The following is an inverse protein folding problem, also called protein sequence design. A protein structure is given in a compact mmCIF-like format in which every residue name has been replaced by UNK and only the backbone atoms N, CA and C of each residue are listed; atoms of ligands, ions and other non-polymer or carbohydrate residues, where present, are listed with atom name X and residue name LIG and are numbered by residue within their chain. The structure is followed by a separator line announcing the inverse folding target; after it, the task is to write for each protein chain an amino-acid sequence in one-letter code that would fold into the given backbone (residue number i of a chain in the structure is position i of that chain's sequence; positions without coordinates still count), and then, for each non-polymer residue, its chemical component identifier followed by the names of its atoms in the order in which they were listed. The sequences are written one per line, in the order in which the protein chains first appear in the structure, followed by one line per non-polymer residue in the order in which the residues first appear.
data_IF_026423547604
#
_entry.id   IF_026423547604
#
_cell.length_a   1.000
_cell.length_b   1.000
_cell.length_c   1.000
_cell.angle_alpha   90.00
_cell.angle_beta   90.00
_cell.angle_gamma   90.00
#
_symmetry.space_group_name_H-M   'P 1'
#
loop_
_entity.id
_entity.type
_entity.pdbx_description
1 polymer ?
#
# COMPACT_ATOMS: atom_id res chain seq x y z
N UNK A 1 -23.39 -7.86 -2.90
CA UNK A 1 -22.78 -7.40 -4.02
C UNK A 1 -23.14 -6.80 -4.78
N UNK A 2 -22.78 -6.35 -6.03
CA UNK A 2 -22.99 -5.26 -7.20
C UNK A 2 -22.94 -5.73 -8.46
N UNK A 3 -24.07 -4.96 -9.05
CA UNK A 3 -24.61 -5.36 -10.28
C UNK A 3 -23.39 -5.02 -10.87
N UNK A 4 -23.40 -5.50 -12.38
CA UNK A 4 -21.68 -5.26 -13.68
C UNK A 4 -22.45 -5.72 -14.51
N UNK A 5 -22.70 -4.71 -15.58
CA UNK A 5 -22.99 -5.68 -16.79
C UNK A 5 -22.21 -6.66 -17.81
N UNK A 6 -22.69 -7.69 -18.09
CA UNK A 6 -21.71 -9.16 -18.53
C UNK A 6 -21.89 -8.39 -20.05
N UNK A 7 -20.78 -9.42 -20.33
CA UNK A 7 -20.36 -9.00 -21.77
C UNK A 7 -21.36 -9.74 -22.95
N UNK A 8 -22.58 -9.86 -22.69
CA UNK A 8 -24.16 -10.90 -23.02
C UNK A 8 -25.10 -9.94 -23.06
N UNK A 9 -24.59 -8.79 -22.67
CA UNK A 9 -25.63 -8.01 -22.20
C UNK A 9 -26.71 -7.97 -20.86
N UNK A 10 -26.18 -8.91 -20.45
CA UNK A 10 -27.39 -8.99 -19.19
C UNK A 10 -26.15 -8.56 -17.84
N UNK A 11 -27.39 -8.55 -16.97
CA UNK A 11 -26.82 -7.70 -15.26
C UNK A 11 -26.08 -8.82 -14.69
N UNK A 12 -25.15 -9.18 -14.31
CA UNK A 12 -24.18 -9.75 -12.97
C UNK A 12 -24.15 -9.30 -12.11
N UNK A 13 -24.55 -10.60 -10.87
CA UNK A 13 -24.12 -10.35 -9.22
C UNK A 13 -22.61 -10.42 -9.41
N UNK A 14 -21.73 -9.38 -9.13
CA UNK A 14 -20.44 -9.84 -8.53
C UNK A 14 -20.58 -9.53 -6.91
N UNK A 15 -19.69 -10.49 -6.64
CA UNK A 15 -19.53 -10.44 -4.62
C UNK A 15 -18.17 -9.37 -5.08
N UNK A 16 -18.82 -8.04 -3.64
CA UNK A 16 -17.47 -7.11 -3.77
C UNK A 16 -16.54 -8.03 -3.08
N UNK A 17 -15.04 -7.83 -3.31
CA UNK A 17 -14.26 -8.37 -3.40
C UNK A 17 -13.68 -7.93 -1.35
N UNK A 18 -13.85 -8.68 -0.77
CA UNK A 18 -13.77 -8.58 1.10
C UNK A 18 -12.70 -8.89 1.17
N UNK A 19 -11.69 -7.38 1.05
CA UNK A 19 -10.72 -7.31 1.11
C UNK A 19 -10.48 -7.41 2.81
N UNK A 20 -9.61 -8.97 3.27
CA UNK A 20 -9.16 -9.03 4.51
C UNK A 20 -9.17 -7.52 5.34
N UNK A 21 -9.13 -7.34 6.47
CA UNK A 21 -9.90 -6.49 7.13
C UNK A 21 -8.84 -5.14 7.77
N UNK A 22 -7.40 -6.23 7.87
CA UNK A 22 -5.91 -5.24 7.83
C UNK A 22 -6.23 -4.53 6.61
N UNK A 23 -6.00 -5.34 5.33
CA UNK A 23 -5.82 -4.25 3.76
C UNK A 23 -6.51 -2.83 3.86
N UNK A 24 -8.31 -3.51 4.10
CA UNK A 24 -8.75 -2.55 4.60
C UNK A 24 -8.78 -0.90 4.80
N UNK A 25 -7.89 -1.45 6.24
CA UNK A 25 -7.79 -0.18 6.98
C UNK A 25 -6.74 0.42 6.81
N UNK A 26 -5.36 -0.26 5.86
CA UNK A 26 -4.48 0.29 5.13
C UNK A 26 -4.95 1.32 4.27
N UNK A 27 -5.69 0.95 3.24
CA UNK A 27 -6.47 1.76 1.82
C UNK A 27 -7.27 2.58 2.75
N UNK A 28 -8.10 2.75 3.49
CA UNK A 28 -8.81 4.09 3.93
C UNK A 28 -7.92 5.00 4.60
N UNK A 29 -7.11 4.18 5.18
CA UNK A 29 -5.79 5.84 6.15
C UNK A 29 -5.14 6.37 5.02
N UNK A 30 -4.44 5.38 3.28
CA UNK A 30 -3.96 6.21 2.39
C UNK A 30 -5.20 6.89 1.68
N UNK A 31 -6.48 6.55 1.41
CA UNK A 31 -7.58 7.39 1.04
C UNK A 31 -7.39 8.94 1.44
N UNK A 32 -7.92 9.05 2.86
CA UNK A 32 -7.93 9.81 4.00
C UNK A 32 -6.67 11.13 3.68
N UNK A 33 -5.29 10.46 3.47
CA UNK A 33 -4.20 11.49 3.29
C UNK A 33 -4.30 12.07 1.75
N UNK A 34 -5.00 10.77 0.80
CA UNK A 34 -4.86 11.38 -0.43
C UNK A 34 -6.28 12.49 -0.55
N UNK A 35 -7.32 12.59 0.22
CA UNK A 35 -8.03 13.21 -0.17
C UNK A 35 -7.88 14.94 0.58
N UNK A 36 -7.05 14.54 1.95
CA UNK A 36 -6.44 15.77 2.75
C UNK A 36 -5.84 16.44 1.28
N UNK A 37 -4.69 16.00 1.56
CA UNK A 37 -4.11 16.86 -0.04
C UNK A 37 -4.66 17.33 -1.03
N UNK A 38 -5.42 16.49 -1.82
CA UNK A 38 -6.28 16.80 -3.15
C UNK A 38 -7.40 18.45 -2.78
N UNK A 39 -7.69 18.58 -1.27
CA UNK A 39 -8.30 19.52 -0.58
C UNK A 39 -7.44 20.81 -0.65
N UNK A 40 -6.48 20.48 -0.14
CA UNK A 40 -5.48 22.00 0.72
C UNK A 40 -4.77 22.51 -0.69
N UNK A 41 -4.67 21.50 -1.73
CA UNK A 41 -3.87 22.04 -2.64
C UNK A 41 -4.88 21.39 -4.24
N UNK A 42 -5.55 22.07 -4.36
CA UNK A 42 -7.03 21.04 -5.14
C UNK A 42 -6.31 22.13 -6.80
N UNK A 43 -5.90 23.36 -6.61
CA UNK A 43 -5.26 23.75 -7.68
C UNK A 43 -3.95 22.74 -8.43
N UNK A 44 -3.25 22.04 -7.35
CA UNK A 44 -1.94 21.44 -7.77
C UNK A 44 -2.33 19.88 -8.16
N UNK A 45 -3.81 19.12 -7.75
CA UNK A 45 -4.03 18.23 -7.82
C UNK A 45 -5.10 17.84 -8.81
N UNK A 46 -5.56 18.92 -9.07
CA UNK A 46 -7.48 19.02 -9.92
C UNK A 46 -6.68 18.46 -11.13
N UNK A 47 -7.69 17.18 -11.95
CA UNK A 47 -7.08 16.50 -13.19
C UNK A 47 -6.02 15.78 -13.31
N UNK A 48 -5.20 15.65 -11.98
CA UNK A 48 -3.85 15.43 -12.04
C UNK A 48 -3.80 14.06 -11.33
N UNK A 49 -4.03 13.10 -11.56
CA UNK A 49 -4.47 11.74 -10.48
C UNK A 49 -3.13 11.12 -10.69
N UNK A 50 -2.41 11.21 -11.55
CA UNK A 50 -0.76 10.04 -11.31
C UNK A 50 0.08 11.54 -10.79
N UNK A 51 -0.05 12.75 -10.52
CA UNK A 51 0.63 13.41 -10.04
C UNK A 51 0.17 13.47 -8.42
N UNK A 52 -0.79 13.48 -8.00
CA UNK A 52 -1.78 12.98 -6.65
C UNK A 52 -0.62 11.62 -5.71
N UNK A 53 -1.00 10.85 -6.81
CA UNK A 53 -0.31 9.60 -6.45
C UNK A 53 1.35 9.70 -6.21
N UNK A 54 1.82 10.13 -7.12
CA UNK A 54 3.51 10.69 -7.36
C UNK A 54 3.79 11.11 -5.73
N UNK A 55 2.68 12.21 -5.59
CA UNK A 55 2.81 13.07 -3.80
C UNK A 55 2.49 12.35 -2.86
N UNK A 56 1.62 11.31 -3.03
CA UNK A 56 1.30 10.24 -1.84
C UNK A 56 2.45 9.04 -1.68
N UNK A 57 3.28 8.78 -2.98
CA UNK A 57 4.08 7.66 -2.71
C UNK A 57 6.02 8.90 -2.14
N UNK A 58 5.94 9.86 -2.54
CA UNK A 58 7.07 10.54 -1.69
C UNK A 58 6.42 10.80 -0.26
N UNK A 59 5.67 11.35 0.07
CA UNK A 59 5.39 11.13 1.52
C UNK A 59 5.54 9.87 1.96
N UNK A 60 4.50 8.85 1.66
CA UNK A 60 4.91 7.19 2.29
C UNK A 60 6.17 7.18 2.96
N UNK A 61 6.92 7.49 1.54
CA UNK A 61 8.47 7.22 2.04
C UNK A 61 9.57 8.00 2.39
N UNK A 62 8.74 9.05 2.62
CA UNK A 62 9.37 10.46 3.85
C UNK A 62 9.04 10.22 4.91
N UNK A 63 8.05 9.88 5.37
CA UNK A 63 7.24 9.26 6.47
C UNK A 63 7.91 8.11 7.28
N UNK A 64 7.89 7.37 6.13
CA UNK A 64 8.71 5.90 6.87
C UNK A 64 10.08 6.03 7.19
N UNK A 65 10.79 6.97 6.45
CA UNK A 65 12.23 6.97 6.63
C UNK A 65 11.98 8.04 8.11
N UNK A 66 11.59 8.84 8.37
CA UNK A 66 11.34 9.58 9.58
C UNK A 66 11.17 8.76 10.71
N UNK A 67 9.88 7.88 10.55
CA UNK A 67 9.79 6.72 11.65
C UNK A 67 10.93 5.97 11.94
N UNK A 68 11.71 5.18 10.63
CA UNK A 68 12.90 4.35 10.76
C UNK A 68 13.56 5.00 11.63
N UNK A 69 13.90 5.83 11.65
CA UNK A 69 15.23 7.23 12.19
C UNK A 69 14.86 7.15 13.70
N UNK A 70 13.75 7.46 13.91
CA UNK A 70 13.40 7.65 15.75
C UNK A 70 13.02 5.82 16.31
N UNK A 71 13.74 4.54 15.39
CA UNK A 71 13.89 3.56 15.83
C UNK A 71 12.58 2.78 16.43
N UNK A 72 11.22 3.35 15.93
CA UNK A 72 10.42 2.98 15.60
C UNK A 72 10.02 1.59 14.65
N UNK A 73 9.43 0.74 14.91
CA UNK A 73 9.04 -0.18 13.63
C UNK A 73 7.95 -0.02 13.04
N UNK A 74 8.02 0.53 11.55
CA UNK A 74 7.09 0.92 10.51
C UNK A 74 5.86 0.19 10.39
N UNK A 75 6.28 -1.40 10.76
CA UNK A 75 5.39 -2.43 10.83
C UNK A 75 4.01 -2.04 11.92
N UNK A 76 4.50 -1.79 13.33
CA UNK A 76 4.01 -1.64 14.35
C UNK A 76 3.18 -0.41 14.56
N UNK A 77 3.59 1.01 14.14
CA UNK A 77 3.37 2.05 14.36
C UNK A 77 3.00 2.71 13.16
N UNK A 78 2.79 2.16 12.11
CA UNK A 78 1.80 3.03 10.76
C UNK A 78 1.92 1.83 9.87
N UNK A 79 1.10 0.84 9.63
CA UNK A 79 1.67 0.18 8.15
C UNK A 79 1.39 0.08 7.03
N UNK A 80 0.63 1.46 6.83
CA UNK A 80 -0.09 2.15 5.49
C UNK A 80 1.40 3.07 5.13
N UNK A 81 2.27 3.65 5.54
CA UNK A 81 3.38 3.75 4.89
C UNK A 81 3.98 2.84 4.28
N UNK A 82 4.12 1.72 4.74
CA UNK A 82 4.69 0.85 3.84
C UNK A 82 4.64 0.41 2.58
N UNK A 83 6.00 1.09 1.92
CA UNK A 83 5.58 1.15 0.31
C UNK A 83 7.33 -0.44 0.01
N UNK A 84 6.52 -0.95 -0.87
CA UNK A 84 6.57 -2.18 -1.89
C UNK A 84 7.12 -2.89 -0.60
N UNK A 85 5.52 -3.78 -0.40
CA UNK A 85 5.54 -4.99 0.61
C UNK A 85 6.47 -6.31 -0.05
N UNK A 86 5.68 -6.38 -1.27
CA UNK A 86 6.38 -7.55 -2.16
C UNK A 86 7.99 -7.36 -2.46
N UNK A 87 8.78 -6.74 -2.41
CA UNK A 87 10.10 -6.39 -2.27
C UNK A 87 10.91 -6.58 -1.17
N UNK A 88 10.61 -6.31 0.05
CA UNK A 88 10.67 -6.74 1.23
C UNK A 88 10.68 -8.00 1.82
N UNK A 89 9.67 -8.79 1.24
CA UNK A 89 9.05 -9.88 1.17
C UNK A 89 9.57 -10.88 0.43
N UNK A 90 10.47 -10.91 -0.78
CA UNK A 90 11.72 -11.48 -1.48
C UNK A 90 12.35 -11.13 -0.48
N UNK A 91 13.03 -9.95 -0.20
CA UNK A 91 14.48 -9.69 0.05
C UNK A 91 14.77 -10.76 1.64
N UNK A 92 13.37 -10.44 2.27
CA UNK A 92 13.75 -11.80 3.54
C UNK A 92 13.75 -13.01 3.26
N UNK A 93 12.93 -13.32 2.42
CA UNK A 93 12.98 -14.88 1.61
C UNK A 93 14.19 -15.05 1.29
N UNK A 94 14.97 -14.32 0.56
CA UNK A 94 16.34 -14.88 0.23
C UNK A 94 17.49 -14.57 1.33
N UNK A 95 17.24 -14.02 2.14
CA UNK A 95 18.16 -13.91 3.55
C UNK A 95 18.10 -15.07 4.23
N UNK A 96 16.95 -15.52 4.23
CA UNK A 96 16.36 -16.78 4.93
C UNK A 96 17.39 -18.40 4.51
N UNK A 97 17.18 -17.95 2.96
CA UNK A 97 17.67 -19.09 2.05
C UNK A 97 19.31 -19.06 2.43
N UNK A 98 19.89 -18.19 2.37
CA UNK A 98 21.15 -18.08 2.43
C UNK A 98 21.70 -18.33 3.70
N UNK A 99 21.13 -18.26 4.58
CA UNK A 99 20.95 -18.79 6.32
C UNK A 99 21.53 -20.30 6.45
N UNK A 100 19.83 -20.99 5.08
CA UNK A 100 20.05 -22.07 5.17
C UNK A 100 21.28 -23.22 4.71
N UNK A 101 21.94 -22.31 3.33
CA UNK A 101 22.86 -22.82 2.94
C UNK A 101 24.16 -22.93 3.71
N UNK A 102 24.41 -21.62 4.65
CA UNK A 102 25.45 -21.55 5.63
C UNK A 102 25.27 -22.42 6.46
N UNK A 103 24.34 -22.90 7.01
CA UNK A 103 24.28 -24.16 8.16
C UNK A 103 23.68 -25.34 7.80
N UNK A 104 23.84 -25.74 6.23
CA UNK A 104 23.97 -27.05 6.30
C UNK A 104 25.02 -27.45 5.80
N UNK A 105 25.87 -26.37 5.21
CA UNK A 105 27.36 -26.51 5.25
C UNK A 105 28.83 -26.74 5.73
N UNK A 106 27.73 -26.63 7.27
CA UNK A 106 28.85 -26.72 8.23
C UNK A 106 29.02 -27.96 9.22
#
# INVERSE_FOLDING_TARGET
MVKVPLSDGTEGEVAIPRMRRAYRGKEVRLNDLGFRMAWLQSRVFAGRTIFLQRALDCYRNKTRTAIESLMQDVKTVSPHFETRVGKRKWNERMRRSEKKDDTESS
#
